data_IF_472984309609
#
_entry.id   IF_472984309609
#
_cell.length_a   1.000
_cell.length_b   1.000
_cell.length_c   1.000
_cell.angle_alpha   90.00
_cell.angle_beta   90.00
_cell.angle_gamma   90.00
#
_symmetry.space_group_name_H-M   'P 1'
#
loop_
_entity.id
_entity.type
_entity.pdbx_description
1 polymer ?
#
# COMPACT_ATOMS: atom_id res chain seq x y z
N UNK A 1 -19.35 10.96 -3.95
CA UNK A 1 -18.01 10.47 -4.51
C UNK A 1 -17.84 9.39 -4.68
N UNK A 2 -17.76 9.21 -2.56
CA UNK A 2 -17.78 8.29 -1.97
C UNK A 2 -18.37 7.11 -2.49
N UNK A 3 -20.02 7.10 -2.45
CA UNK A 3 -21.21 6.15 -3.10
C UNK A 3 -20.37 5.29 -4.34
N UNK A 4 -20.01 6.03 -5.14
CA UNK A 4 -19.51 6.11 -6.81
C UNK A 4 -18.07 5.31 -6.59
N UNK A 5 -17.29 5.50 -5.48
CA UNK A 5 -16.42 4.64 -5.50
C UNK A 5 -17.00 3.34 -4.75
N UNK A 6 -17.05 3.04 -4.08
CA UNK A 6 -18.02 2.07 -3.45
C UNK A 6 -18.49 1.45 -3.91
N UNK A 7 -19.60 1.60 -5.15
CA UNK A 7 -20.16 0.77 -5.87
C UNK A 7 -18.80 0.40 -7.16
N UNK A 8 -18.08 1.05 -7.58
CA UNK A 8 -17.01 0.63 -8.40
C UNK A 8 -16.01 -0.57 -7.51
N UNK A 9 -15.85 -0.28 -6.36
CA UNK A 9 -14.79 -1.56 -5.65
C UNK A 9 -15.33 -2.71 -5.72
N UNK A 10 -17.10 -2.71 -6.03
CA UNK A 10 -18.03 -3.93 -5.35
C UNK A 10 -17.72 -4.42 -7.08
N UNK A 11 -17.73 -3.96 -8.19
CA UNK A 11 -17.21 -4.51 -9.64
C UNK A 11 -16.60 -4.71 -10.08
N UNK A 12 -14.89 -4.32 -9.13
CA UNK A 12 -13.60 -4.04 -9.72
C UNK A 12 -13.23 -5.68 -9.20
N UNK A 13 -12.19 -6.35 -10.09
CA UNK A 13 -11.62 -7.55 -10.00
C UNK A 13 -10.52 -7.10 -9.28
N UNK A 14 -10.60 -7.31 -7.31
CA UNK A 14 -9.82 -6.83 -6.56
C UNK A 14 -8.53 -7.56 -6.61
N UNK A 15 -8.64 -8.58 -6.65
CA UNK A 15 -7.49 -10.01 -6.32
C UNK A 15 -6.63 -9.32 -7.76
N UNK A 16 -7.17 -9.09 -9.00
CA UNK A 16 -6.17 -8.88 -9.96
C UNK A 16 -5.37 -7.82 -9.58
N UNK A 17 -6.49 -6.26 -8.74
CA UNK A 17 -5.88 -5.11 -8.51
C UNK A 17 -4.59 -5.34 -7.90
N UNK A 18 -4.77 -6.27 -6.45
CA UNK A 18 -3.72 -6.59 -5.46
C UNK A 18 -2.73 -7.24 -5.98
N UNK A 19 -2.79 -7.84 -7.11
CA UNK A 19 -1.81 -8.56 -7.61
C UNK A 19 -0.69 -7.71 -8.35
N UNK A 20 -1.59 -6.60 -9.35
CA UNK A 20 -1.22 -5.49 -10.31
C UNK A 20 -0.39 -4.76 -9.07
N UNK A 21 -1.21 -4.04 -8.33
CA UNK A 21 -0.58 -3.12 -7.35
C UNK A 21 0.96 -3.34 -6.56
N UNK A 22 0.93 -5.18 -6.38
CA UNK A 22 2.07 -5.91 -5.23
C UNK A 22 3.35 -5.79 -6.38
N UNK A 23 3.02 -6.69 -7.78
CA UNK A 23 4.11 -6.26 -8.76
C UNK A 23 4.80 -5.07 -9.07
N UNK A 24 3.61 -4.82 -9.29
CA UNK A 24 4.12 -3.24 -9.89
C UNK A 24 4.68 -2.10 -9.44
N UNK A 25 4.41 -1.90 -7.89
CA UNK A 25 4.43 -1.01 -7.00
C UNK A 25 5.26 -1.05 -5.97
N UNK A 26 4.46 -2.06 -5.29
CA UNK A 26 4.97 -2.34 -3.45
C UNK A 26 6.21 -3.16 -3.33
N UNK A 27 6.45 -4.37 -4.44
CA UNK A 27 8.12 -4.93 -4.24
C UNK A 27 8.99 -4.17 -5.37
N UNK A 28 8.46 -3.27 -6.23
CA UNK A 28 9.49 -2.04 -6.23
C UNK A 28 10.48 -1.53 -5.56
N UNK A 29 9.65 -1.17 -4.31
CA UNK A 29 10.19 -0.44 -3.06
C UNK A 29 11.31 -0.97 -2.51
N UNK A 30 11.03 -2.23 -2.58
CA UNK A 30 12.39 -3.24 -1.73
C UNK A 30 13.52 -2.81 -2.51
N UNK A 31 13.37 -1.84 -3.37
CA UNK A 31 15.21 -1.83 -4.37
C UNK A 31 15.01 -0.27 -4.14
N UNK A 32 14.32 0.43 -3.33
CA UNK A 32 14.27 2.09 -3.04
C UNK A 32 14.79 2.07 -1.36
N UNK A 33 14.92 3.45 -0.68
CA UNK A 33 15.00 4.11 0.45
C UNK A 33 13.44 4.03 0.97
N UNK A 34 11.89 3.49 0.19
CA UNK A 34 10.80 3.99 0.85
C UNK A 34 10.32 2.88 1.06
N UNK A 35 8.88 3.09 2.03
CA UNK A 35 8.12 2.12 2.14
C UNK A 35 6.71 1.95 2.04
N UNK A 36 6.53 3.43 1.37
CA UNK A 36 5.15 3.51 1.20
C UNK A 36 4.95 4.33 -0.39
N UNK A 37 4.13 4.13 -1.43
CA UNK A 37 3.58 4.81 -2.12
C UNK A 37 2.28 5.16 -2.56
N UNK A 38 2.33 6.55 -2.74
CA UNK A 38 1.03 6.99 -3.10
C UNK A 38 0.44 6.82 -4.46
N UNK A 39 -0.41 5.97 -4.95
CA UNK A 39 -0.96 6.34 -6.55
C UNK A 39 -2.39 6.94 -6.48
N UNK A 40 -2.34 7.40 -8.12
CA UNK A 40 -3.84 7.69 -8.35
C UNK A 40 -4.26 7.21 -9.57
N UNK A 41 -5.66 7.07 -9.75
CA UNK A 41 -6.26 6.44 -10.83
C UNK A 41 -7.32 7.44 -11.43
N UNK A 42 -7.28 7.60 -12.77
CA UNK A 42 -8.61 8.46 -12.88
C UNK A 42 -9.98 7.38 -13.36
N UNK A 43 -11.15 7.65 -13.03
CA UNK A 43 -12.71 6.87 -12.67
C UNK A 43 -12.79 6.41 -13.62
N UNK A 44 -12.56 7.01 -14.81
CA UNK A 44 -13.02 6.16 -16.25
C UNK A 44 -11.89 4.85 -16.45
N UNK A 45 -10.72 5.22 -16.07
CA UNK A 45 -9.78 4.22 -16.09
C UNK A 45 -9.71 2.79 -14.94
N UNK A 46 -10.12 3.36 -13.71
CA UNK A 46 -10.57 2.68 -12.82
C UNK A 46 -11.75 1.67 -13.62
N UNK A 47 -12.81 2.03 -14.05
CA UNK A 47 -13.88 0.99 -14.18
C UNK A 47 -13.52 0.19 -15.14
N UNK A 48 -13.10 0.81 -16.32
CA UNK A 48 -12.43 -0.23 -16.98
C UNK A 48 -11.15 -1.07 -16.86
N UNK A 49 -10.84 -1.34 -15.61
CA UNK A 49 -9.57 -2.06 -15.07
C UNK A 49 -8.49 -2.00 -15.51
N UNK A 50 -8.25 -0.43 -16.26
CA UNK A 50 -7.19 -0.09 -16.83
C UNK A 50 -5.82 0.93 -16.18
N UNK A 51 -5.26 -0.18 -15.60
CA UNK A 51 -3.96 0.31 -14.71
C UNK A 51 -2.88 0.81 -14.76
N UNK A 52 -3.10 0.60 -16.73
CA UNK A 52 -1.67 1.28 -17.08
C UNK A 52 -1.35 3.13 -17.08
N UNK A 53 -2.15 3.54 -16.55
CA UNK A 53 -2.66 4.69 -16.78
C UNK A 53 -2.38 5.75 -15.06
N UNK A 54 -2.26 4.52 -14.33
CA UNK A 54 -2.01 4.94 -13.09
C UNK A 54 -0.79 5.47 -12.68
N UNK A 55 -1.10 7.11 -11.60
CA UNK A 55 -0.17 8.34 -12.02
C UNK A 55 0.54 7.72 -10.49
N UNK A 56 1.94 8.16 -10.20
CA UNK A 56 2.34 8.23 -8.84
C UNK A 56 2.41 9.47 -8.80
N UNK A 57 1.99 9.77 -7.13
CA UNK A 57 1.84 11.20 -6.28
C UNK A 57 2.63 11.48 -5.16
N UNK A 58 3.58 10.16 -5.09
CA UNK A 58 4.77 10.50 -3.75
C UNK A 58 5.28 9.11 -3.31
N UNK A 59 6.49 9.01 -2.47
CA UNK A 59 7.04 8.33 -2.08
C UNK A 59 7.06 8.44 -0.54
N UNK A 60 6.82 7.75 0.16
CA UNK A 60 7.59 8.32 2.01
C UNK A 60 7.96 6.81 2.50
N UNK A 61 9.20 7.02 3.44
CA UNK A 61 9.46 5.99 4.24
C UNK A 61 9.03 5.85 5.00
N UNK A 62 9.29 4.44 5.61
CA UNK A 62 8.99 3.91 7.18
C UNK A 62 9.08 5.40 8.28
N UNK A 63 7.76 5.37 8.64
CA UNK A 63 7.78 6.50 10.06
C UNK A 63 7.67 7.75 9.61
N UNK A 64 8.06 8.01 8.76
CA UNK A 64 7.93 9.63 8.03
C UNK A 64 6.39 9.80 7.64
N UNK A 65 5.44 10.10 8.80
CA UNK A 65 4.34 10.79 8.50
C UNK A 65 3.94 11.81 8.33
N UNK A 66 5.01 12.67 8.76
CA UNK A 66 5.07 14.07 7.91
C UNK A 66 5.26 14.50 6.64
N UNK A 67 5.12 13.65 6.11
CA UNK A 67 5.20 13.58 4.50
C UNK A 67 4.04 13.07 4.15
N UNK A 68 4.07 11.57 5.10
CA UNK A 68 2.37 11.48 4.59
C UNK A 68 1.23 11.92 4.55
N UNK A 69 1.33 13.24 5.62
CA UNK A 69 -0.05 13.75 5.71
C UNK A 69 -0.19 15.32 4.56
N UNK A 70 1.29 15.35 4.23
CA UNK A 70 1.07 16.87 3.22
C UNK A 70 0.80 15.78 1.51
N UNK A 71 0.33 14.22 1.55
CA UNK A 71 0.13 13.49 0.41
C UNK A 71 -1.80 13.24 0.15
N UNK A 72 -1.97 12.48 1.70
CA UNK A 72 -3.29 11.81 2.29
C UNK A 72 -3.72 12.75 3.18
N UNK A 73 -5.17 12.42 3.70
CA UNK A 73 -6.29 13.03 4.53
C UNK A 73 -5.05 12.89 6.30
N UNK A 74 -5.60 13.62 7.80
CA UNK A 74 -4.92 12.78 8.58
C UNK A 74 -5.67 11.62 9.54
N UNK A 75 -7.15 11.63 8.77
CA UNK A 75 -7.52 10.04 8.78
C UNK A 75 -6.93 8.52 8.25
N UNK A 76 -6.62 9.17 7.29
CA UNK A 76 -5.57 8.24 6.40
C UNK A 76 -4.26 7.75 6.86
N UNK A 77 -4.03 8.92 7.51
CA UNK A 77 -2.67 8.57 7.80
C UNK A 77 -2.58 7.79 9.04
N UNK A 78 -3.83 7.98 10.06
CA UNK A 78 -3.93 6.93 10.77
C UNK A 78 -4.17 5.80 11.02
N UNK A 79 -5.60 5.27 9.59
CA UNK A 79 -5.42 4.11 9.49
C UNK A 79 -4.31 3.56 8.71
N UNK A 80 -3.74 3.96 8.42
CA UNK A 80 -2.06 3.39 7.63
C UNK A 80 -1.42 2.82 8.51
N UNK A 81 -1.11 3.81 9.34
CA UNK A 81 -0.61 3.67 10.64
C UNK A 81 -1.03 2.49 11.87
N UNK A 82 -2.40 2.08 11.92
CA UNK A 82 -2.88 0.83 12.27
C UNK A 82 -2.84 -0.21 11.11
N UNK A 83 -2.91 -0.04 10.15
CA UNK A 83 -2.37 -1.01 9.38
C UNK A 83 -1.04 -1.53 9.21
N UNK A 84 0.12 -0.82 9.21
CA UNK A 84 0.99 -1.10 9.30
C UNK A 84 1.87 -1.56 10.42
N UNK A 85 1.02 -1.14 12.05
CA UNK A 85 1.49 -2.43 12.78
C UNK A 85 0.89 -3.59 13.05
N UNK A 86 -0.30 -3.81 12.45
CA UNK A 86 -0.97 -5.22 12.55
C UNK A 86 -0.21 -5.84 11.22
N UNK A 87 0.10 -5.33 10.60
CA UNK A 87 1.20 -6.25 9.34
C UNK A 87 2.70 -6.64 9.84
N UNK A 88 3.19 -5.67 10.85
CA UNK A 88 4.32 -5.80 11.39
C UNK A 88 4.62 -6.92 12.31
N UNK A 89 3.11 -6.86 13.27
CA UNK A 89 2.48 -7.99 14.29
C UNK A 89 2.46 -9.28 13.94
N UNK A 90 1.80 -9.23 12.56
CA UNK A 90 1.27 -10.80 11.73
C UNK A 90 2.41 -10.94 11.19
N UNK A 91 3.41 -10.72 10.32
CA UNK A 91 4.25 -11.41 9.64
C UNK A 91 5.62 -11.29 10.12
N UNK A 92 5.84 -10.65 11.53
CA UNK A 92 6.60 -11.15 13.06
C UNK A 92 6.29 -12.54 13.51
N UNK A 93 4.91 -12.60 13.40
CA UNK A 93 4.64 -13.75 14.13
C UNK A 93 4.45 -15.14 13.15
N UNK A 94 4.32 -14.54 11.73
CA UNK A 94 4.35 -15.90 10.89
C UNK A 94 5.62 -16.43 10.49
N UNK A 95 6.66 -15.59 10.73
CA UNK A 95 7.90 -16.11 10.49
C UNK A 95 8.70 -16.77 11.01
N UNK A 96 8.79 -17.89 10.41
CA UNK A 96 9.62 -18.50 11.29
C UNK A 96 11.29 -18.91 11.33
N UNK A 97 11.87 -18.19 12.56
CA UNK A 97 13.12 -17.95 12.19
C UNK A 97 13.82 -19.26 13.47
N UNK A 98 15.36 -19.32 13.00
CA UNK A 98 15.53 -20.46 13.27
C UNK A 98 16.00 -20.15 14.86
N UNK A 99 16.30 -19.12 15.48
CA UNK A 99 17.05 -18.30 16.60
C UNK A 99 16.13 -17.18 17.43
N UNK A 100 16.27 -17.26 18.43
CA UNK A 100 15.19 -16.56 19.59
C UNK A 100 16.28 -15.99 20.64
N UNK A 101 16.28 -14.67 20.73
CA UNK A 101 15.46 -13.83 19.48
C UNK A 101 15.55 -13.84 18.41
N UNK A 102 14.48 -13.88 17.24
CA UNK A 102 14.83 -13.22 15.55
C UNK A 102 15.10 -11.85 15.58
N UNK A 103 16.14 -12.05 15.01
CA UNK A 103 17.00 -11.00 14.70
C UNK A 103 17.22 -10.55 13.28
N UNK A 104 16.13 -10.92 12.28
CA UNK A 104 15.53 -10.52 11.24
C UNK A 104 14.76 -9.15 10.90
N UNK A 105 15.48 -8.64 10.57
CA UNK A 105 14.48 -7.12 10.15
C UNK A 105 13.29 -7.55 9.13
N UNK A 106 12.27 -6.86 9.59
CA UNK A 106 11.29 -6.79 8.65
C UNK A 106 11.16 -5.40 8.27
N UNK A 107 10.93 -5.41 6.90
CA UNK A 107 10.64 -4.11 5.89
C UNK A 107 9.52 -4.66 4.92
N UNK A 108 8.78 -3.74 5.50
CA UNK A 108 7.34 -3.78 4.59
C UNK A 108 6.78 -2.67 3.43
N UNK A 109 6.57 -3.05 2.59
CA UNK A 109 6.26 -1.93 1.79
C UNK A 109 4.66 -2.26 0.97
N UNK A 110 4.40 -1.20 0.77
CA UNK A 110 2.88 -0.97 0.40
C UNK A 110 2.62 0.05 -0.55
N UNK A 111 1.92 -0.46 -1.50
CA UNK A 111 1.32 0.85 -2.48
C UNK A 111 -0.58 0.88 -2.11
N UNK A 112 -0.69 2.47 -2.32
CA UNK A 112 -1.88 2.88 -1.89
C UNK A 112 -2.44 3.47 -3.22
N UNK A 113 -3.78 3.25 -3.51
CA UNK A 113 -4.11 3.75 -4.74
C UNK A 113 -5.86 4.61 -4.09
N UNK A 114 -5.47 5.57 -4.84
CA UNK A 114 -6.27 6.57 -5.00
C UNK A 114 -7.16 6.96 -6.13
N UNK A 115 -8.43 7.64 -6.06
CA UNK A 115 -9.35 8.11 -7.11
C UNK A 115 -10.18 9.41 -6.65
N UNK A 116 -10.06 10.11 -7.28
CA UNK A 116 -10.48 11.94 -7.00
C UNK A 116 -10.51 11.79 -5.02
N UNK A 117 -9.05 11.69 -4.96
CA UNK A 117 -8.80 11.79 -4.02
C UNK A 117 -9.51 11.01 -2.65
N UNK A 118 -10.35 9.41 -2.98
CA UNK A 118 -10.64 8.58 -2.02
C UNK A 118 -10.13 7.26 -2.09
N UNK A 119 -9.69 6.61 -1.05
CA UNK A 119 -9.02 5.64 -1.13
C UNK A 119 -9.98 4.76 -1.85
N UNK A 120 -8.96 3.59 -2.57
CA UNK A 120 -9.79 2.54 -3.29
C UNK A 120 -9.34 1.32 -2.79
N UNK A 121 -8.08 1.20 -3.00
CA UNK A 121 -7.27 -0.13 -2.73
C UNK A 121 -5.37 0.22 -2.25
N UNK A 122 -5.42 -1.13 -1.65
CA UNK A 122 -3.74 -1.07 -1.34
C UNK A 122 -3.29 -2.58 -1.02
N UNK A 123 -2.14 -2.68 -1.46
CA UNK A 123 -1.21 -4.07 -1.17
C UNK A 123 -0.40 -3.79 -0.09
N UNK A 124 0.26 -4.68 0.48
CA UNK A 124 1.45 -4.77 1.46
C UNK A 124 2.02 -5.83 0.52
N UNK A 125 3.44 -5.85 0.59
CA UNK A 125 4.73 -7.13 0.71
C UNK A 125 5.60 -6.48 2.03
N UNK A 126 6.12 -7.25 1.82
CA UNK A 126 7.35 -7.38 2.61
C UNK A 126 8.74 -8.49 2.73
N UNK A 127 9.61 -7.80 2.73
CA UNK A 127 11.29 -8.90 3.18
C UNK A 127 11.40 -8.80 4.05
N UNK A 128 12.62 -9.81 4.76
CA UNK A 128 13.20 -10.10 5.67
C UNK A 128 14.90 -10.00 5.42
N UNK A 129 15.17 -8.97 5.65
CA UNK A 129 17.07 -8.60 5.82
C UNK A 129 17.42 -10.36 6.97
N UNK A 130 18.40 -10.51 6.41
CA UNK A 130 19.06 -11.49 6.65
C UNK A 130 20.24 -11.50 7.65
#
# INVERSE_FOLDING_TARGET
>A
MSELINEIREDIDTEWLSEYLGENYAEELEYTDYNIEILKIDIDDLKSESYESIEHIGYVENEDWDTLITLVSEKEVKAIQEEFKEDNERYRNEHECGSSPCDCNLNLYKAILYCNEEYVWSTTTYSFDS
#
